data_IF_648128365967
#
_entry.id   IF_648128365967
#
_cell.length_a   1.000
_cell.length_b   1.000
_cell.length_c   1.000
_cell.angle_alpha   90.00
_cell.angle_beta   90.00
_cell.angle_gamma   90.00
#
_symmetry.space_group_name_H-M   'P 1'
#
loop_
_entity.id
_entity.type
_entity.pdbx_description
1 polymer ?
#
# COMPACT_ATOMS: atom_id res chain seq x y z
N UNK A 1 -13.49 -5.68 11.42
CA UNK A 1 -13.03 -6.15 10.13
C UNK A 1 -12.11 -7.36 10.74
N UNK A 2 -12.20 -7.91 9.89
CA UNK A 2 -11.13 -8.85 10.21
C UNK A 2 -9.71 -8.78 8.85
N UNK A 3 -8.70 -8.13 8.65
CA UNK A 3 -7.49 -7.41 8.30
C UNK A 3 -6.35 -8.53 8.10
N UNK A 4 -5.77 -8.82 7.24
CA UNK A 4 -4.80 -9.34 6.45
C UNK A 4 -3.92 -8.57 6.26
N UNK A 5 -2.37 -8.38 6.50
CA UNK A 5 -1.30 -7.71 6.47
C UNK A 5 -0.03 -7.83 5.65
N UNK A 6 0.12 -8.31 4.75
CA UNK A 6 1.03 -8.54 3.97
C UNK A 6 2.52 -7.47 3.63
N UNK A 7 3.19 -7.71 5.08
CA UNK A 7 4.10 -7.35 5.12
C UNK A 7 4.53 -6.19 6.52
N UNK A 8 3.45 -7.04 7.45
CA UNK A 8 3.38 -6.35 8.53
C UNK A 8 4.36 -6.78 9.66
N UNK A 9 5.62 -6.96 8.97
CA UNK A 9 6.93 -6.30 9.78
C UNK A 9 7.45 -4.98 9.31
N UNK A 10 6.79 -4.64 7.65
CA UNK A 10 8.06 -3.96 7.51
C UNK A 10 7.11 -2.10 8.02
N UNK A 11 8.25 -1.35 7.47
CA UNK A 11 7.85 0.12 8.25
C UNK A 11 6.47 0.82 8.13
N UNK A 12 6.05 0.43 6.54
CA UNK A 12 4.41 1.20 6.73
C UNK A 12 3.67 -0.31 7.37
N UNK A 13 3.97 -1.31 6.92
CA UNK A 13 2.97 -2.21 7.66
C UNK A 13 2.74 -2.59 8.88
N UNK A 14 3.57 -2.21 9.57
CA UNK A 14 3.56 -2.31 11.04
C UNK A 14 3.07 -1.15 11.85
N UNK A 15 2.89 -0.08 11.13
CA UNK A 15 1.57 1.02 11.30
C UNK A 15 0.73 0.94 10.93
N UNK A 16 -0.17 0.24 9.41
CA UNK A 16 -1.71 -0.19 9.46
C UNK A 16 -1.55 -1.56 10.31
N UNK A 17 -0.36 -2.42 10.85
CA UNK A 17 -1.23 -3.07 11.72
C UNK A 17 -1.80 -2.76 13.35
N UNK A 18 -0.52 -1.92 13.53
CA UNK A 18 -1.03 -1.04 15.04
C UNK A 18 -1.87 -0.35 14.82
N UNK A 19 -2.17 0.83 13.68
CA UNK A 19 -3.35 1.52 13.44
C UNK A 19 -5.03 0.67 13.72
N UNK A 20 -4.87 -0.52 12.73
CA UNK A 20 -6.44 -0.91 13.04
C UNK A 20 -6.53 -1.83 14.21
N UNK A 21 -5.40 -2.28 14.82
CA UNK A 21 -5.44 -2.92 16.19
C UNK A 21 -6.03 -1.89 17.15
N UNK A 22 -5.68 -0.65 16.80
CA UNK A 22 -5.95 0.70 17.82
C UNK A 22 -7.79 1.08 17.61
N UNK A 23 -7.85 0.40 16.08
CA UNK A 23 -9.96 0.46 16.06
C UNK A 23 -10.39 -0.30 16.39
N UNK A 24 -9.80 -1.40 17.08
CA UNK A 24 -10.33 -2.54 17.56
C UNK A 24 -10.53 -3.65 16.56
N UNK A 25 -9.95 -3.79 15.08
CA UNK A 25 -9.82 -4.87 14.24
C UNK A 25 -9.66 -5.93 14.62
N UNK A 26 -9.78 -7.06 14.18
CA UNK A 26 -9.12 -8.41 13.80
C UNK A 26 -7.97 -8.16 13.08
N UNK A 27 -6.68 -8.58 13.40
CA UNK A 27 -5.77 -8.33 12.35
C UNK A 27 -4.66 -9.73 12.40
N UNK A 28 -4.53 -10.31 10.88
CA UNK A 28 -3.35 -11.03 10.74
C UNK A 28 -2.49 -10.15 10.07
N UNK A 29 -0.89 -10.55 10.62
CA UNK A 29 0.12 -9.84 10.57
C UNK A 29 0.98 -11.11 9.64
N UNK A 30 1.42 -10.85 8.16
CA UNK A 30 2.00 -11.73 7.90
C UNK A 30 3.26 -11.41 7.02
N UNK A 31 4.50 -12.52 7.24
CA UNK A 31 6.02 -12.38 7.14
C UNK A 31 6.49 -13.53 6.44
N UNK A 32 7.47 -13.22 5.32
CA UNK A 32 7.70 -14.49 4.59
C UNK A 32 8.32 -15.41 5.72
N UNK A 33 9.14 -14.72 6.62
CA UNK A 33 10.35 -15.64 7.50
C UNK A 33 9.53 -15.34 9.22
N UNK A 34 9.36 -16.80 9.26
CA UNK A 34 8.89 -17.10 11.37
C UNK A 34 9.71 -16.34 12.04
N UNK A 35 11.10 -15.95 11.74
CA UNK A 35 12.27 -15.50 12.54
C UNK A 35 11.81 -13.79 13.22
N UNK A 36 11.31 -13.36 12.10
CA UNK A 36 10.35 -12.03 12.33
C UNK A 36 9.15 -11.94 12.86
N UNK A 37 8.77 -12.94 13.65
CA UNK A 37 7.57 -12.50 14.41
C UNK A 37 7.41 -12.04 16.08
N UNK A 38 8.81 -12.08 15.78
CA UNK A 38 9.07 -10.67 17.08
C UNK A 38 9.17 -9.33 17.04
N UNK A 39 9.02 -9.16 15.82
CA UNK A 39 8.74 -7.52 14.94
C UNK A 39 7.73 -7.11 14.86
N UNK A 40 6.40 -8.10 14.61
CA UNK A 40 4.71 -7.91 14.92
C UNK A 40 4.66 -7.43 16.00
N UNK A 41 3.43 -7.10 16.01
CA UNK A 41 2.20 -6.53 17.21
C UNK A 41 1.96 -7.76 17.83
N UNK A 42 2.40 -7.78 19.43
CA UNK A 42 1.78 -9.28 20.30
C UNK A 42 0.39 -9.37 19.88
N UNK A 43 -0.75 -8.58 19.78
CA UNK A 43 -1.95 -8.53 19.63
C UNK A 43 -2.67 -8.96 18.23
N UNK A 44 -1.77 -8.71 17.21
CA UNK A 44 -1.79 -9.81 15.60
C UNK A 44 -1.89 -11.16 15.83
N UNK A 45 -2.87 -11.73 15.18
CA UNK A 45 -2.89 -13.23 14.83
C UNK A 45 -1.13 -13.40 13.45
N UNK A 46 -0.35 -13.71 13.93
CA UNK A 46 0.99 -13.85 13.53
C UNK A 46 1.13 -15.35 11.92
N UNK A 47 1.45 -14.98 11.04
CA UNK A 47 1.22 -15.93 10.00
C UNK A 47 2.11 -15.31 9.18
N UNK A 48 2.84 -16.86 8.59
CA UNK A 48 4.00 -16.77 7.71
C UNK A 48 2.87 -16.95 6.54
N UNK A 49 3.88 -16.64 5.15
CA UNK A 49 3.13 -16.42 3.89
C UNK A 49 3.88 -15.61 3.20
N UNK A 50 3.68 -15.54 1.33
CA UNK A 50 4.56 -14.92 0.47
C UNK A 50 3.39 -14.35 -0.29
N UNK A 51 3.27 -12.91 -0.28
CA UNK A 51 2.21 -11.98 -1.08
C UNK A 51 2.27 -13.10 -2.40
N UNK A 52 3.64 -13.12 -2.87
CA UNK A 52 3.70 -13.81 -4.56
C UNK A 52 3.54 -15.05 -5.05
N UNK A 53 2.84 -15.69 -3.83
CA UNK A 53 2.37 -17.01 -4.03
C UNK A 53 0.90 -17.14 -4.28
N UNK A 54 -0.36 -17.21 -5.41
CA UNK A 54 -1.55 -17.22 -5.12
C UNK A 54 -2.51 -18.09 -3.84
N UNK A 55 -1.75 -19.13 -3.84
CA UNK A 55 -2.27 -20.24 -3.30
C UNK A 55 -1.97 -19.70 -1.57
N UNK A 56 -0.66 -19.18 -1.07
CA UNK A 56 -0.70 -18.86 -0.25
C UNK A 56 -1.55 -17.52 0.44
N UNK A 57 -1.92 -16.90 -0.76
CA UNK A 57 -2.55 -15.47 -0.57
C UNK A 57 -4.15 -15.67 -0.45
N UNK A 58 -4.59 -16.65 -1.12
CA UNK A 58 -6.12 -17.49 -0.85
C UNK A 58 -6.00 -18.23 0.53
N UNK A 59 -5.44 -19.12 1.01
CA UNK A 59 -5.34 -19.46 2.18
C UNK A 59 -5.55 -18.29 3.74
N UNK A 60 -4.72 -17.18 3.54
CA UNK A 60 -4.59 -16.35 4.18
C UNK A 60 -5.45 -15.03 4.20
N UNK A 61 -6.34 -15.05 2.78
CA UNK A 61 -7.07 -14.66 2.63
C UNK A 61 -9.15 -14.81 3.24
N UNK A 62 -8.42 -16.06 3.30
CA UNK A 62 -10.23 -16.90 3.53
C UNK A 62 -11.01 -16.51 4.91
N UNK A 63 -11.73 -15.86 4.66
CA UNK A 63 -12.44 -15.35 6.00
C UNK A 63 -12.58 -14.04 6.82
N UNK A 64 -11.81 -13.24 5.70
CA UNK A 64 -10.82 -11.87 5.80
C UNK A 64 -11.87 -11.10 4.63
N UNK A 65 -12.13 -9.57 5.68
CA UNK A 65 -12.96 -8.71 4.89
C UNK A 65 -12.12 -8.18 4.02
N UNK A 66 -10.75 -7.70 4.62
CA UNK A 66 -9.77 -7.21 4.01
C UNK A 66 -8.67 -7.31 3.65
N UNK A 67 -7.43 -7.83 2.73
CA UNK A 67 -6.25 -7.97 2.45
C UNK A 67 -5.18 -6.32 2.14
N UNK A 68 -4.33 -6.29 3.06
CA UNK A 68 -3.12 -4.74 2.33
C UNK A 68 -2.10 -5.46 2.05
N UNK A 69 -1.76 -5.10 1.23
CA UNK A 69 -0.24 -5.17 0.74
C UNK A 69 0.14 -4.09 0.95
N UNK A 70 1.52 -4.33 1.99
CA UNK A 70 2.33 -3.43 2.48
C UNK A 70 3.80 -4.01 2.16
N UNK A 71 4.06 -4.84 1.18
CA UNK A 71 5.10 -5.51 0.89
C UNK A 71 5.85 -4.76 -0.10
N UNK A 72 7.41 -5.05 0.18
CA UNK A 72 8.30 -4.11 -0.74
C UNK A 72 9.57 -5.41 -1.18
N UNK A 73 9.63 -4.93 -2.28
CA UNK A 73 10.54 -6.46 -2.81
C UNK A 73 11.82 -6.14 -2.05
N UNK A 74 12.80 -6.74 -1.93
CA UNK A 74 14.08 -6.56 -1.72
C UNK A 74 15.13 -5.77 -2.39
N UNK A 75 15.85 -4.99 -2.00
CA UNK A 75 16.76 -4.19 -3.01
C UNK A 75 17.34 -5.28 -4.09
N UNK A 76 17.65 -4.98 -5.41
CA UNK A 76 17.68 -5.12 -6.70
C UNK A 76 16.67 -6.41 -7.22
N UNK A 77 15.41 -6.45 -6.65
CA UNK A 77 14.76 -7.22 -7.08
C UNK A 77 12.87 -6.44 -7.21
N UNK A 78 13.16 -5.19 -7.21
CA UNK A 78 11.72 -3.97 -7.25
C UNK A 78 11.03 -4.30 -8.31
N UNK A 79 11.45 -4.85 -9.76
CA UNK A 79 10.80 -5.69 -10.69
C UNK A 79 9.66 -6.46 -10.26
N UNK A 80 9.53 -7.32 -9.06
CA UNK A 80 8.81 -8.34 -8.58
C UNK A 80 7.66 -7.54 -8.34
N UNK A 81 7.26 -5.97 -7.97
CA UNK A 81 6.03 -5.49 -7.84
C UNK A 81 5.21 -5.93 -8.23
N UNK A 82 5.18 -6.02 -9.63
CA UNK A 82 3.83 -6.08 -10.96
C UNK A 82 3.64 -7.54 -10.23
N UNK A 83 4.48 -9.25 -10.23
CA UNK A 83 4.59 -9.94 -9.60
C UNK A 83 3.66 -10.23 -9.20
N UNK A 84 3.98 -9.31 -7.77
CA UNK A 84 3.48 -9.86 -6.58
C UNK A 84 1.97 -9.46 -6.98
N UNK A 85 1.68 -7.97 -7.20
CA UNK A 85 0.31 -7.57 -7.33
C UNK A 85 -0.71 -8.90 -8.43
N UNK A 86 0.16 -9.12 -9.55
CA UNK A 86 -0.82 -10.24 -9.66
C UNK A 86 -0.86 -11.61 -9.39
N UNK A 87 -0.17 -12.05 -8.28
CA UNK A 87 -0.37 -12.90 -7.28
C UNK A 87 -0.96 -12.71 -6.33
N UNK A 88 -1.41 -11.78 -5.96
CA UNK A 88 -2.72 -11.22 -5.13
C UNK A 88 -3.89 -10.83 -5.98
N UNK A 89 -4.07 -10.52 -6.89
CA UNK A 89 -5.35 -10.86 -7.69
C UNK A 89 -5.69 -11.97 -8.03
N UNK A 90 -4.80 -12.81 -8.63
CA UNK A 90 -4.84 -14.35 -8.68
C UNK A 90 -5.56 -14.92 -7.76
N UNK A 91 -4.99 -14.61 -6.43
CA UNK A 91 -5.18 -15.39 -5.21
C UNK A 91 -6.54 -14.87 -4.68
N UNK A 92 -7.04 -13.48 -4.61
CA UNK A 92 -8.27 -13.15 -4.28
C UNK A 92 -9.41 -13.20 -5.26
N UNK A 93 -9.04 -13.91 -6.43
CA UNK A 93 -10.48 -13.98 -7.57
C UNK A 93 -11.34 -15.02 -7.20
N UNK A 94 -10.94 -15.70 -6.24
CA UNK A 94 -11.77 -16.75 -5.30
C UNK A 94 -12.70 -16.18 -4.53
N UNK A 95 -12.35 -15.18 -4.53
CA UNK A 95 -13.18 -14.28 -2.72
C UNK A 95 -13.07 -12.98 -3.28
N UNK A 96 -13.89 -12.59 -4.22
CA UNK A 96 -14.64 -11.48 -4.78
C UNK A 96 -14.99 -10.15 -3.60
N UNK A 97 -15.67 -10.98 -2.15
CA UNK A 97 -16.47 -10.21 -1.06
C UNK A 97 -14.58 -9.42 -0.59
N UNK A 98 -13.88 -10.26 -0.79
CA UNK A 98 -12.39 -9.35 0.05
C UNK A 98 -12.25 -8.67 -0.56
N UNK A 99 -11.60 -7.30 -0.07
CA UNK A 99 -10.54 -6.26 -0.98
C UNK A 99 -9.74 -6.36 -0.93
N UNK A 100 -8.80 -5.85 -1.84
CA UNK A 100 -7.39 -5.40 -1.98
C UNK A 100 -6.96 -4.06 -1.36
N UNK A 101 -6.51 -3.63 -0.76
CA UNK A 101 -5.74 -2.24 -0.69
C UNK A 101 -4.04 -1.90 -0.96
N UNK A 102 -4.03 -1.70 -1.54
CA UNK A 102 -2.07 -1.94 -1.38
C UNK A 102 -1.91 -0.42 -1.49
N UNK A 103 -0.80 -0.35 -0.60
CA UNK A 103 0.44 0.91 -0.33
C UNK A 103 1.52 0.39 -1.36
N UNK A 104 1.21 1.75 -2.26
CA UNK A 104 1.97 1.76 -3.65
C UNK A 104 3.16 2.89 -3.75
N UNK A 105 3.00 3.93 -4.52
CA UNK A 105 4.10 4.86 -5.21
C UNK A 105 3.89 5.98 -5.69
N UNK A 106 4.52 6.99 -5.65
CA UNK A 106 4.05 8.28 -6.51
C UNK A 106 4.10 8.43 -7.62
N UNK A 107 5.33 7.89 -7.94
CA UNK A 107 5.66 8.00 -9.30
C UNK A 107 5.20 8.10 -10.70
N UNK A 108 3.79 7.46 -10.06
CA UNK A 108 2.30 7.86 -11.72
C UNK A 108 1.53 8.67 -11.13
N UNK A 109 1.73 9.41 -10.61
CA UNK A 109 1.18 11.26 -9.90
C UNK A 109 1.66 11.73 -11.02
N UNK A 110 1.00 12.61 -11.14
CA UNK A 110 0.77 14.05 -11.86
C UNK A 110 1.68 15.16 -11.17
N UNK A 111 2.55 15.99 -11.46
CA UNK A 111 2.74 17.48 -10.47
C UNK A 111 1.79 18.60 -11.17
N UNK A 112 1.26 18.71 -10.07
CA UNK A 112 0.29 19.75 -10.10
C UNK A 112 0.92 21.01 -10.83
N UNK A 113 0.12 21.94 -11.70
CA UNK A 113 0.56 23.05 -12.03
C UNK A 113 1.66 22.74 -13.25
N UNK A 114 1.82 21.47 -13.71
CA UNK A 114 2.65 21.16 -15.05
C UNK A 114 1.21 20.78 -16.54
N UNK A 115 2.30 20.78 -17.44
CA UNK A 115 1.89 19.93 -18.50
C UNK A 115 2.02 18.65 -18.41
N UNK A 116 1.40 17.91 -17.81
CA UNK A 116 1.23 16.31 -17.77
C UNK A 116 2.65 15.89 -16.91
N UNK A 117 3.43 16.79 -16.31
CA UNK A 117 4.76 15.94 -15.89
C UNK A 117 4.06 14.76 -14.72
N UNK A 118 4.49 13.65 -15.35
CA UNK A 118 4.72 12.66 -14.28
C UNK A 118 5.83 12.84 -12.88
N UNK A 119 5.11 12.74 -11.33
CA UNK A 119 6.26 12.80 -10.54
C UNK A 119 7.72 12.01 -10.66
N UNK A 120 7.51 10.86 -11.19
CA UNK A 120 8.85 9.19 -11.73
C UNK A 120 9.64 10.92 -12.66
N UNK A 121 9.56 11.88 -13.27
CA UNK A 121 10.05 12.89 -14.17
C UNK A 121 10.41 14.09 -13.84
N UNK A 122 10.02 14.26 -12.50
CA UNK A 122 10.71 15.09 -12.20
C UNK A 122 12.13 15.47 -10.96
N UNK A 123 12.83 15.36 -11.10
CA UNK A 123 13.67 14.98 -10.43
C UNK A 123 13.72 16.02 -8.89
N UNK A 124 12.89 16.91 -8.75
CA UNK A 124 12.93 17.37 -6.91
C UNK A 124 11.47 16.32 -6.04
N UNK A 125 11.21 15.30 -7.10
CA UNK A 125 10.30 14.22 -5.90
C UNK A 125 11.07 13.38 -6.39
N UNK A 126 11.51 12.64 -7.33
CA UNK A 126 12.48 11.39 -7.87
C UNK A 126 14.00 11.40 -7.71
N UNK A 127 14.53 11.32 -7.49
CA UNK A 127 16.08 11.57 -7.66
C UNK A 127 16.58 10.53 -8.35
N UNK A 128 17.44 10.71 -9.33
CA UNK A 128 17.84 9.43 -10.35
C UNK A 128 18.16 7.86 -9.36
N UNK A 129 18.56 8.24 -8.16
CA UNK A 129 18.84 7.12 -7.14
C UNK A 129 17.72 6.04 -7.20
N UNK A 130 16.59 7.17 -6.91
CA UNK A 130 15.66 6.49 -6.34
C UNK A 130 14.46 6.22 -8.01
N UNK A 131 14.71 6.79 -8.97
CA UNK A 131 14.12 6.04 -10.08
C UNK A 131 13.68 4.52 -10.79
N UNK A 132 14.37 3.62 -10.71
CA UNK A 132 13.95 2.29 -10.44
C UNK A 132 12.92 1.90 -9.45
N UNK A 133 12.77 2.37 -8.34
CA UNK A 133 11.90 2.16 -7.17
C UNK A 133 10.98 2.94 -7.62
N UNK A 134 10.75 4.37 -8.29
CA UNK A 134 9.26 4.74 -8.69
C UNK A 134 8.75 3.45 -9.82
N UNK A 135 9.61 3.35 -10.84
CA UNK A 135 9.39 2.71 -11.98
C UNK A 135 8.47 1.09 -11.70
N UNK A 136 8.84 0.37 -10.84
CA UNK A 136 8.32 -0.79 -10.35
C UNK A 136 7.68 -0.54 -9.46
N UNK A 137 7.07 0.50 -8.83
CA UNK A 137 5.78 0.80 -8.38
C UNK A 137 4.89 1.41 -9.53
N UNK A 138 5.33 2.10 -10.14
CA UNK A 138 4.08 2.30 -11.48
C UNK A 138 4.49 1.07 -11.89
N UNK A 139 4.85 0.24 -12.61
CA UNK A 139 4.52 -1.12 -12.98
C UNK A 139 3.37 -1.45 -11.90
N UNK A 140 3.31 -1.82 -10.53
CA UNK A 140 2.70 -2.25 -9.71
C UNK A 140 0.97 -1.63 -10.13
N UNK A 141 1.16 -0.59 -9.89
CA UNK A 141 -0.10 0.57 -10.08
C UNK A 141 -0.59 0.13 -12.06
N UNK A 142 0.06 -0.16 -12.71
CA UNK A 142 -0.49 -0.63 -14.28
C UNK A 142 -0.79 -2.12 -14.38
N UNK A 143 0.10 -2.77 -13.07
CA UNK A 143 -1.01 -4.41 -12.96
C UNK A 143 -2.13 -4.15 -12.46
N UNK A 144 -2.83 -3.61 -11.56
CA UNK A 144 -3.97 -3.29 -10.95
C UNK A 144 -4.94 -3.23 -11.80
N UNK A 145 -4.20 -1.95 -13.11
CA UNK A 145 -5.61 -0.88 -13.56
C UNK A 145 -5.96 -1.64 -14.64
N UNK A 146 -4.53 -2.60 -15.41
CA UNK A 146 -5.09 -2.96 -16.29
C UNK A 146 -5.58 -5.04 -16.52
N UNK A 147 -5.83 -5.11 -15.18
CA UNK A 147 -6.15 -6.68 -14.78
C UNK A 147 -7.49 -6.83 -15.14
N UNK A 148 -7.73 -7.66 -15.76
CA UNK A 148 -9.37 -8.31 -15.89
C UNK A 148 -9.70 -8.93 -15.01
N UNK A 149 -10.50 -8.50 -13.79
CA UNK A 149 -10.42 -9.17 -12.10
C UNK A 149 -11.20 -8.94 -11.69
N UNK A 150 -12.17 -9.79 -11.18
CA UNK A 150 -13.37 -9.60 -10.54
C UNK A 150 -13.21 -8.83 -8.89
N UNK A 151 -11.36 -8.73 -8.20
CA UNK A 151 -11.08 -8.29 -7.06
C UNK A 151 -11.54 -6.56 -7.21
N UNK A 152 -11.88 -6.58 -5.61
CA UNK A 152 -12.42 -4.80 -5.87
C UNK A 152 -11.05 -4.91 -4.81
N UNK A 153 -10.28 -3.93 -6.18
CA UNK A 153 -8.62 -3.46 -5.73
C UNK A 153 -8.80 -1.74 -4.96
N UNK A 154 -8.14 -0.80 -4.10
CA UNK A 154 -7.36 0.58 -4.29
C UNK A 154 -6.60 0.63 -3.98
N UNK A 155 -5.51 1.25 -4.60
CA UNK A 155 -4.26 1.86 -4.87
C UNK A 155 -4.10 3.04 -4.00
N UNK A 156 -3.21 3.25 -3.01
CA UNK A 156 -3.10 4.45 -2.10
C UNK A 156 -1.45 4.79 -2.88
N UNK A 157 -1.67 6.00 -3.50
CA UNK A 157 -0.68 6.38 -3.48
C UNK A 157 0.39 7.47 -2.14
N UNK A 158 1.41 6.91 -1.93
CA UNK A 158 1.52 7.79 -1.37
C UNK A 158 2.38 9.59 -1.39
N UNK A 159 3.01 10.12 -0.57
CA UNK A 159 3.39 11.52 -1.45
C UNK A 159 4.46 11.04 -1.61
N UNK A 160 5.32 12.43 -2.39
CA UNK A 160 6.97 11.97 -2.23
C UNK A 160 7.95 11.76 -1.54
N UNK A 161 7.74 12.09 -0.23
CA UNK A 161 8.37 11.92 1.30
C UNK A 161 7.39 11.02 1.74
N UNK A 162 7.87 9.93 2.22
CA UNK A 162 7.44 9.25 3.28
C UNK A 162 7.95 8.32 4.20
N UNK A 163 7.92 9.41 5.64
CA UNK A 163 8.50 8.79 6.77
C UNK A 163 8.11 8.78 7.67
N UNK A 164 9.03 7.93 8.93
CA UNK A 164 8.16 7.70 10.02
C UNK A 164 8.06 9.07 10.75
N UNK A 165 6.71 9.09 11.63
CA UNK A 165 6.64 10.56 12.41
C UNK A 165 5.40 10.10 13.38
N UNK A 166 4.74 11.18 13.26
CA UNK A 166 3.60 11.52 13.99
C UNK A 166 2.06 11.33 13.57
N UNK A 167 1.73 10.46 13.79
CA UNK A 167 0.14 10.46 13.77
C UNK A 167 -0.87 11.72 14.45
N UNK A 168 -1.24 12.11 13.23
CA UNK A 168 -1.65 13.46 13.26
C UNK A 168 -3.10 13.30 13.17
N UNK A 169 -3.58 13.01 12.44
CA UNK A 169 -5.11 12.37 11.48
C UNK A 169 -5.46 13.58 10.77
N UNK A 170 -4.67 14.90 10.53
CA UNK A 170 -5.10 15.63 9.59
C UNK A 170 -3.70 15.65 8.03
N UNK A 171 -4.67 15.46 7.25
CA UNK A 171 -3.82 15.43 5.84
C UNK A 171 -4.83 15.58 4.81
N UNK A 172 -4.01 15.73 3.68
CA UNK A 172 -5.72 16.29 2.51
C UNK A 172 -5.77 14.86 1.38
N UNK A 173 -6.44 14.54 1.36
CA UNK A 173 -7.12 13.03 0.28
C UNK A 173 -6.91 13.98 -1.27
N UNK A 174 -6.46 13.60 -2.13
CA UNK A 174 -6.53 13.99 -3.61
C UNK A 174 -6.64 12.25 -4.58
N UNK A 175 -6.50 12.45 -5.74
CA UNK A 175 -6.76 11.19 -6.76
C UNK A 175 -5.17 11.32 -7.34
N UNK A 176 -5.16 11.86 -8.63
CA UNK A 176 -4.45 11.54 -9.52
C UNK A 176 -3.14 12.36 -9.80
N UNK A 177 -3.16 13.63 -8.97
CA UNK A 177 -2.10 14.86 -8.47
C UNK A 177 -1.62 14.36 -7.07
N UNK A 178 -0.12 15.14 -7.26
CA UNK A 178 0.85 15.06 -6.56
C UNK A 178 0.06 15.84 -5.27
N UNK A 179 -0.24 15.92 -4.17
CA UNK A 179 -0.31 16.91 -3.40
C UNK A 179 1.32 17.83 -2.45
N UNK A 180 1.14 18.95 -2.49
CA UNK A 180 2.41 19.23 -2.45
C UNK A 180 1.69 20.90 -1.48
N UNK A 181 2.55 21.21 -0.57
CA UNK A 181 1.98 22.34 0.56
C UNK A 181 3.23 23.62 -0.37
N UNK A 182 2.38 24.31 0.71
CA UNK A 182 2.73 25.93 0.22
C UNK A 182 4.28 26.21 -0.01
N UNK A 183 4.98 25.36 0.88
CA UNK A 183 6.43 25.40 0.39
C UNK A 183 7.00 24.51 -0.38
N UNK A 184 6.09 23.78 -1.50
CA UNK A 184 6.56 22.71 -2.31
C UNK A 184 7.05 21.40 -2.20
N UNK A 185 6.81 21.13 -0.95
CA UNK A 185 6.94 19.95 -0.17
C UNK A 185 5.49 18.75 -0.59
N UNK A 186 6.26 17.48 -0.85
CA UNK A 186 5.10 16.57 -0.58
C UNK A 186 5.51 15.17 0.20
N UNK A 187 4.64 16.00 1.91
CA UNK A 187 5.28 14.58 2.30
C UNK A 187 3.75 13.93 3.35
N UNK A 188 4.02 12.99 3.81
CA UNK A 188 3.23 12.72 4.69
C UNK A 188 3.96 11.74 6.17
N UNK A 189 3.33 11.40 7.08
CA UNK A 189 3.43 10.36 8.03
C UNK A 189 3.89 8.78 7.44
N UNK A 190 4.22 8.18 7.78
CA UNK A 190 3.80 6.42 7.63
C UNK A 190 2.43 6.47 8.55
N UNK A 191 2.13 6.93 9.93
CA UNK A 191 1.17 7.40 10.85
C UNK A 191 -0.16 7.42 10.30
N UNK A 192 0.16 8.53 9.67
CA UNK A 192 -0.62 9.02 8.65
C UNK A 192 -1.50 8.55 7.67
N UNK A 193 -0.32 8.03 6.60
CA UNK A 193 -1.10 7.34 5.91
C UNK A 193 -1.75 5.67 6.37
N UNK A 194 -1.58 5.23 7.25
CA UNK A 194 -2.24 3.89 7.97
C UNK A 194 -3.30 4.55 8.56
N UNK A 195 -3.42 5.89 8.68
CA UNK A 195 -4.98 5.94 9.07
C UNK A 195 -5.66 6.30 8.06
N UNK A 196 -5.26 7.30 6.85
CA UNK A 196 -5.63 6.98 4.91
C UNK A 196 -6.19 5.80 5.09
N UNK A 197 -5.46 4.81 5.02
CA UNK A 197 -5.53 3.36 4.32
C UNK A 197 -6.57 3.00 4.94
N UNK A 198 -6.84 2.62 6.29
CA UNK A 198 -7.98 2.40 7.56
C UNK A 198 -9.50 3.26 6.97
N UNK A 199 -9.38 4.40 6.97
CA UNK A 199 -10.40 5.27 6.22
C UNK A 199 -10.87 5.03 5.11
N UNK A 200 -10.33 4.31 4.22
CA UNK A 200 -10.93 4.10 3.09
C UNK A 200 -11.22 2.43 3.33
N UNK A 201 -10.71 1.74 4.25
CA UNK A 201 -11.16 0.34 4.70
C UNK A 201 -12.36 0.45 5.44
N UNK A 202 -12.34 1.09 6.20
CA UNK A 202 -13.69 1.28 6.68
C UNK A 202 -15.07 1.78 6.08
N UNK A 203 -14.78 3.05 5.66
CA UNK A 203 -15.42 3.93 4.49
C UNK A 203 -14.94 3.72 2.96
N UNK A 204 -15.03 2.93 2.20
CA UNK A 204 -14.80 2.77 0.72
C UNK A 204 -14.86 3.95 0.02
N UNK A 205 -14.49 4.77 -0.84
CA UNK A 205 -14.36 5.78 -1.19
C UNK A 205 -14.04 5.63 -2.98
N UNK A 206 -12.87 4.59 -3.56
CA UNK A 206 -12.57 4.39 -4.88
C UNK A 206 -12.16 3.32 -4.92
N UNK A 207 -12.89 2.30 -5.20
CA UNK A 207 -13.32 1.03 -6.04
C UNK A 207 -12.65 1.40 -7.32
N UNK A 208 -11.73 0.10 -7.04
CA UNK A 208 -11.03 -0.11 -8.33
C UNK A 208 -10.16 1.24 -9.26
N UNK A 209 -9.71 2.33 -7.47
CA UNK A 209 -9.30 3.29 -8.36
C UNK A 209 -7.91 3.43 -7.19
N UNK A 210 -7.49 4.95 -7.31
CA UNK A 210 -6.59 5.23 -6.77
C UNK A 210 -6.98 6.51 -6.56
N UNK A 211 -5.92 6.43 -4.73
CA UNK A 211 -6.50 7.64 -4.17
C UNK A 211 -4.42 8.06 -3.48
N UNK A 212 -4.11 9.44 -2.96
CA UNK A 212 -3.30 9.85 -2.35
C UNK A 212 -3.55 10.77 -1.21
N UNK A 213 -3.09 10.49 -0.40
CA UNK A 213 -2.66 11.30 0.91
C UNK A 213 -1.63 12.35 1.03
N UNK A 214 -1.68 13.86 1.93
CA UNK A 214 -0.46 14.25 2.31
C UNK A 214 -0.77 15.47 2.90
N UNK A 215 -0.02 16.54 3.41
CA UNK A 215 -0.17 17.29 3.84
C UNK A 215 0.00 18.93 3.28
#
# INVERSE_FOLDING_TARGET
>A
MRITVFGGAGTAGSRVVTEALTRGHEVTAVVRDRARFTELHPRATHRTGDAGDPAQVAELAAGQDVVVNATRPAPGREADHAAVTRALLAGLAATPDVRLLVIGGAGSLMVPGTDGTRVIDDPRFVPPAWRHVAEASNAQYEALRTADTPVNWTYLSPPALLEPGVRTARFRLGRDELLIDAAGKSSLSMEDLAVALLDETESPRHPRGRFTAGY
#
